data_IF_181819269139
#
_entry.id   IF_181819269139
#
_cell.length_a   1.000
_cell.length_b   1.000
_cell.length_c   1.000
_cell.angle_alpha   90.00
_cell.angle_beta   90.00
_cell.angle_gamma   90.00
#
_symmetry.space_group_name_H-M   'P 1'
#
loop_
_entity.id
_entity.type
_entity.pdbx_description
1 polymer ?
#
# COMPACT_ATOMS: atom_id res chain seq x y z
N UNK A 1 -4.42 30.60 -42.40
CA UNK A 1 -3.44 29.54 -42.09
C UNK A 1 -3.09 28.21 -42.21
N UNK A 2 -4.47 27.69 -42.48
CA UNK A 2 -4.99 26.50 -42.95
C UNK A 2 -4.84 25.85 -44.44
N UNK A 3 -4.95 26.86 -45.46
CA UNK A 3 -4.98 26.29 -46.98
C UNK A 3 -3.31 26.57 -47.09
N UNK A 4 -2.44 27.40 -46.33
CA UNK A 4 -1.04 26.91 -46.46
C UNK A 4 -0.47 25.77 -46.15
N UNK A 5 -1.25 25.82 -45.00
CA UNK A 5 -0.58 24.46 -44.28
C UNK A 5 -1.04 23.13 -45.47
N UNK A 6 -2.31 23.55 -45.57
CA UNK A 6 -2.73 22.13 -46.84
C UNK A 6 -2.02 22.21 -48.11
N UNK A 7 -1.52 23.37 -48.94
CA UNK A 7 -0.64 23.07 -49.79
C UNK A 7 0.33 23.04 -49.34
N UNK A 8 1.43 22.91 -48.26
CA UNK A 8 2.80 22.82 -47.91
C UNK A 8 2.81 21.30 -47.74
N UNK A 9 1.33 20.34 -47.20
CA UNK A 9 1.54 19.12 -46.73
C UNK A 9 1.21 18.59 -48.67
N UNK A 10 0.70 18.67 -49.35
CA UNK A 10 0.16 18.40 -50.34
C UNK A 10 1.88 18.57 -51.61
N UNK A 11 2.46 19.17 -51.39
CA UNK A 11 3.52 19.67 -52.02
C UNK A 11 4.67 18.47 -51.39
N UNK A 12 4.95 18.06 -50.05
CA UNK A 12 5.32 17.12 -49.67
C UNK A 12 5.31 15.47 -49.70
N UNK A 13 3.98 15.46 -50.15
CA UNK A 13 3.57 13.94 -50.11
C UNK A 13 2.11 13.77 -51.50
N UNK A 14 2.65 13.88 -52.73
CA UNK A 14 1.69 13.75 -53.35
C UNK A 14 1.21 12.14 -53.41
N UNK A 15 -0.37 11.58 -53.48
CA UNK A 15 -1.37 10.85 -53.21
C UNK A 15 -0.64 9.01 -53.84
N UNK A 16 -0.90 8.55 -52.87
CA UNK A 16 -1.10 6.75 -53.24
C UNK A 16 -1.71 6.69 -54.53
N UNK A 17 -0.46 6.05 -55.26
CA UNK A 17 -0.74 5.74 -56.99
C UNK A 17 -0.67 4.18 -56.61
N UNK A 18 -1.96 3.54 -57.12
CA UNK A 18 -2.28 2.01 -57.08
C UNK A 18 -1.42 1.44 -58.08
N UNK A 19 -0.05 0.81 -57.61
CA UNK A 19 0.46 -0.22 -57.94
C UNK A 19 1.98 -0.61 -57.27
N UNK A 20 1.97 -1.60 -57.14
CA UNK A 20 3.49 -2.40 -56.19
C UNK A 20 4.69 -2.00 -56.80
N UNK A 21 5.62 -1.89 -56.57
CA UNK A 21 7.33 -1.59 -56.31
C UNK A 21 7.54 -0.47 -55.14
N UNK A 22 7.64 -0.98 -53.94
CA UNK A 22 8.32 0.29 -52.71
C UNK A 22 10.34 -0.43 -53.23
N UNK A 23 10.78 0.23 -54.10
CA UNK A 23 12.15 0.32 -54.02
C UNK A 23 12.82 1.60 -54.33
N UNK A 24 13.19 2.23 -53.08
CA UNK A 24 13.76 3.62 -52.91
C UNK A 24 13.45 4.56 -53.57
N UNK A 25 12.45 5.53 -53.27
CA UNK A 25 12.36 6.42 -53.64
C UNK A 25 13.13 8.03 -52.93
N UNK A 26 13.46 7.77 -51.86
CA UNK A 26 14.86 8.06 -50.95
C UNK A 26 15.85 8.74 -51.62
N UNK A 27 16.41 7.72 -52.59
CA UNK A 27 17.75 7.76 -52.71
C UNK A 27 17.89 8.30 -53.99
N UNK A 28 16.85 8.75 -55.49
CA UNK A 28 16.62 9.61 -56.11
C UNK A 28 16.55 11.14 -55.56
N UNK A 29 15.99 11.37 -54.55
CA UNK A 29 15.65 12.76 -53.97
C UNK A 29 16.66 12.89 -53.14
N UNK A 30 18.40 12.34 -52.88
CA UNK A 30 19.38 12.49 -52.78
C UNK A 30 20.30 13.01 -53.81
N UNK A 31 20.01 12.68 -55.06
CA UNK A 31 20.88 13.23 -56.28
C UNK A 31 20.46 14.96 -56.65
N UNK A 32 19.99 15.73 -56.02
CA UNK A 32 18.90 16.96 -55.88
C UNK A 32 20.22 17.92 -55.45
N UNK A 33 20.99 18.63 -56.23
CA UNK A 33 21.68 19.48 -55.78
C UNK A 33 21.30 20.32 -54.53
N UNK A 34 20.13 20.89 -54.23
CA UNK A 34 19.78 21.49 -53.48
C UNK A 34 19.25 20.75 -51.88
N UNK A 35 18.59 19.56 -52.25
CA UNK A 35 18.67 18.75 -51.05
C UNK A 35 20.12 17.88 -50.33
N UNK A 36 21.19 17.43 -51.26
CA UNK A 36 21.96 17.44 -50.80
C UNK A 36 23.55 18.47 -49.62
N UNK A 37 22.51 19.44 -49.91
CA UNK A 37 23.36 20.84 -48.69
C UNK A 37 22.51 20.66 -47.58
N UNK A 38 20.69 20.74 -47.95
CA UNK A 38 20.55 20.19 -46.57
C UNK A 38 20.87 19.12 -45.34
N UNK A 39 21.16 18.05 -46.68
CA UNK A 39 21.34 16.87 -45.26
C UNK A 39 23.09 17.27 -44.98
N UNK A 40 23.17 17.40 -45.86
CA UNK A 40 24.97 17.89 -44.74
C UNK A 40 24.87 19.04 -43.97
N UNK A 41 24.05 19.92 -44.10
CA UNK A 41 24.02 20.71 -42.94
C UNK A 41 23.44 20.49 -41.94
N UNK A 42 22.22 18.66 -41.80
CA UNK A 42 21.75 18.29 -40.83
C UNK A 42 22.67 17.56 -40.32
N UNK A 43 23.30 16.84 -40.91
CA UNK A 43 24.40 16.11 -40.71
C UNK A 43 25.61 16.67 -40.00
N UNK A 44 26.18 17.73 -40.26
CA UNK A 44 26.95 18.30 -39.50
C UNK A 44 27.13 18.67 -38.27
N UNK A 45 25.31 19.54 -38.46
CA UNK A 45 25.11 19.91 -36.57
C UNK A 45 24.68 18.23 -36.45
N UNK A 46 24.43 17.43 -36.18
CA UNK A 46 23.85 16.24 -35.23
C UNK A 46 26.01 16.32 -35.05
N UNK A 47 26.81 16.00 -35.56
CA UNK A 47 27.57 15.50 -35.47
C UNK A 47 28.63 16.83 -34.25
N UNK A 48 28.80 18.14 -34.79
CA UNK A 48 28.81 18.88 -33.96
C UNK A 48 28.40 18.73 -32.46
N UNK A 49 26.83 18.68 -32.49
CA UNK A 49 26.45 18.21 -31.12
C UNK A 49 26.45 16.98 -30.43
N UNK A 50 27.31 16.05 -31.10
CA UNK A 50 27.39 15.05 -30.10
C UNK A 50 29.12 15.81 -30.09
N UNK A 51 29.81 16.14 -30.92
CA UNK A 51 31.33 16.74 -29.99
C UNK A 51 31.43 17.62 -29.12
N UNK A 52 30.55 18.47 -28.87
CA UNK A 52 30.29 19.22 -27.90
C UNK A 52 29.66 19.20 -26.74
N UNK A 53 29.14 18.33 -27.19
CA UNK A 53 28.16 17.57 -25.78
C UNK A 53 28.71 17.44 -24.15
N UNK A 54 28.93 17.83 -23.54
CA UNK A 54 29.72 17.96 -22.03
C UNK A 54 28.99 17.10 -21.28
N UNK A 55 28.06 16.30 -22.13
CA UNK A 55 26.99 15.02 -20.93
C UNK A 55 27.32 13.57 -21.64
N UNK A 56 28.10 13.31 -22.16
CA UNK A 56 28.53 12.23 -22.70
C UNK A 56 29.00 11.28 -21.07
N UNK A 57 27.92 11.47 -19.84
CA UNK A 57 28.53 10.47 -18.72
C UNK A 57 28.54 9.23 -18.99
N UNK A 58 29.66 8.46 -19.41
CA UNK A 58 29.06 6.86 -19.91
C UNK A 58 28.05 6.33 -18.42
N UNK A 59 27.54 5.32 -18.99
CA UNK A 59 26.38 4.77 -17.87
C UNK A 59 26.89 3.95 -16.71
N UNK A 60 26.99 4.19 -15.23
CA UNK A 60 27.49 3.70 -14.30
C UNK A 60 27.78 1.74 -14.96
N UNK A 61 28.60 1.11 -14.71
CA UNK A 61 28.50 -0.10 -14.93
C UNK A 61 27.43 -1.08 -13.84
N UNK A 62 26.85 -2.05 -14.07
CA UNK A 62 25.94 -2.81 -13.30
C UNK A 62 26.60 -3.67 -12.65
N UNK A 63 27.13 -3.21 -10.81
CA UNK A 63 27.39 -4.27 -10.29
C UNK A 63 26.29 -5.15 -9.67
N UNK A 64 26.59 -6.36 -9.12
CA UNK A 64 26.14 -7.46 -8.56
C UNK A 64 26.98 -7.43 -7.19
N UNK A 65 25.52 -8.17 -5.79
CA UNK A 65 26.76 -8.55 -4.20
C UNK A 65 27.55 -9.54 -5.11
N UNK A 66 28.68 -9.57 -4.25
CA UNK A 66 30.07 -10.20 -4.50
C UNK A 66 31.07 -10.30 -5.84
N UNK A 67 30.56 -9.26 -6.81
CA UNK A 67 31.60 -9.01 -7.40
C UNK A 67 32.94 -8.03 -6.90
N UNK A 68 33.85 -7.68 -7.48
CA UNK A 68 34.97 -7.00 -7.31
C UNK A 68 34.97 -6.11 -7.99
N UNK A 69 34.88 -4.54 -7.37
CA UNK A 69 34.79 -3.40 -7.98
C UNK A 69 36.02 -3.22 -8.90
N UNK A 70 35.83 -3.07 -10.42
CA UNK A 70 37.10 -2.88 -11.39
C UNK A 70 37.45 -0.78 -11.55
N UNK A 71 36.41 -0.36 -10.51
CA UNK A 71 36.45 1.12 -11.21
C UNK A 71 35.88 1.84 -9.72
N UNK A 72 36.68 2.78 -9.63
CA UNK A 72 36.06 3.51 -8.44
C UNK A 72 35.06 4.39 -8.61
N UNK A 73 33.69 4.26 -7.96
CA UNK A 73 32.52 5.23 -7.94
C UNK A 73 32.30 6.21 -6.94
N UNK A 74 32.14 7.59 -7.09
CA UNK A 74 31.99 8.70 -6.89
C UNK A 74 31.00 9.39 -6.74
N UNK A 75 30.33 9.92 -5.94
CA UNK A 75 29.08 10.74 -6.01
C UNK A 75 29.80 12.48 -7.14
N UNK A 76 28.70 12.89 -7.99
CA UNK A 76 28.84 13.94 -8.55
C UNK A 76 28.41 14.95 -7.60
N UNK A 77 27.35 14.84 -6.96
CA UNK A 77 26.45 15.52 -6.65
C UNK A 77 26.02 15.38 -5.38
N UNK A 78 25.61 16.10 -4.45
CA UNK A 78 24.68 15.55 -3.20
C UNK A 78 23.22 15.28 -3.68
N UNK A 79 23.24 14.35 -2.57
CA UNK A 79 22.02 13.50 -3.08
C UNK A 79 21.53 13.00 -1.73
N UNK A 80 20.11 13.20 -1.29
CA UNK A 80 19.61 12.67 0.03
C UNK A 80 18.52 11.61 -0.61
N UNK A 81 19.12 10.67 -0.09
CA UNK A 81 18.27 8.80 -0.53
C UNK A 81 17.69 8.44 0.43
N UNK A 82 16.10 8.22 0.22
CA UNK A 82 15.70 7.23 1.20
C UNK A 82 16.44 5.87 1.64
N UNK A 83 16.88 5.59 2.73
CA UNK A 83 17.06 4.01 3.36
C UNK A 83 15.63 3.78 3.42
N UNK A 84 14.99 2.47 1.67
CA UNK A 84 13.94 1.92 2.26
C UNK A 84 14.35 1.01 2.97
N UNK A 85 15.11 -0.11 3.33
CA UNK A 85 15.86 -1.04 4.55
C UNK A 85 15.15 -0.16 6.02
N UNK A 86 15.95 0.69 6.81
CA UNK A 86 15.63 1.24 7.77
C UNK A 86 13.98 2.08 7.91
N UNK A 87 13.67 2.23 6.61
CA UNK A 87 11.85 2.93 6.66
C UNK A 87 11.30 1.43 7.19
N UNK A 88 11.46 0.40 6.02
CA UNK A 88 10.83 -0.74 5.97
C UNK A 88 10.55 -1.09 7.79
N UNK A 89 11.60 -1.62 8.11
CA UNK A 89 12.16 -1.69 9.61
C UNK A 89 11.01 -0.82 10.75
N UNK A 90 11.37 0.92 10.46
CA UNK A 90 10.41 1.15 10.94
C UNK A 90 9.06 0.59 10.63
N UNK A 91 8.45 1.00 10.00
CA UNK A 91 7.48 0.80 9.54
C UNK A 91 6.46 -0.92 10.40
N UNK A 92 7.62 -1.58 10.08
CA UNK A 92 7.14 -3.00 10.69
C UNK A 92 7.01 -3.18 11.74
N UNK A 93 8.06 -1.97 12.60
CA UNK A 93 7.68 -1.73 14.12
C UNK A 93 6.64 -0.91 15.02
N UNK A 94 6.19 0.23 13.87
CA UNK A 94 4.75 0.70 14.11
C UNK A 94 3.93 0.07 14.24
N UNK A 95 3.52 -0.93 12.92
CA UNK A 95 2.61 -1.87 12.93
C UNK A 95 3.02 -3.21 14.17
N UNK A 96 3.80 -3.50 14.58
CA UNK A 96 4.21 -4.65 15.86
C UNK A 96 3.77 -4.00 17.24
N UNK A 97 3.79 -2.60 17.26
CA UNK A 97 3.06 -1.92 18.31
C UNK A 97 1.34 -1.27 18.41
N UNK A 98 0.56 -1.92 17.25
CA UNK A 98 -0.92 -1.89 17.12
C UNK A 98 -1.37 -3.03 18.15
N UNK A 99 -2.04 -2.44 18.76
CA UNK A 99 -3.54 -3.71 19.54
C UNK A 99 -4.38 -4.28 18.67
N UNK A 100 -4.49 -5.44 18.83
CA UNK A 100 -5.23 -6.35 17.83
C UNK A 100 -7.06 -5.70 18.87
N UNK A 101 -8.02 -5.27 17.79
CA UNK A 101 -9.24 -4.85 18.03
C UNK A 101 -10.07 -5.81 18.06
N UNK A 102 -10.69 -5.94 18.96
CA UNK A 102 -12.07 -6.49 19.48
C UNK A 102 -13.32 -5.57 19.48
N UNK A 103 -14.63 -6.17 19.12
CA UNK A 103 -15.81 -5.58 19.05
C UNK A 103 -16.77 -5.87 20.13
N UNK A 104 -16.78 -5.15 21.37
CA UNK A 104 -17.59 -5.94 22.46
C UNK A 104 -19.13 -5.31 21.99
N UNK A 105 -19.84 -6.35 22.17
CA UNK A 105 -21.34 -6.35 21.81
C UNK A 105 -22.39 -6.02 23.23
N UNK A 106 -22.40 -5.13 23.47
CA UNK A 106 -23.64 -4.82 24.69
C UNK A 106 -25.23 -5.36 24.71
N UNK A 107 -25.32 -5.36 23.65
CA UNK A 107 -26.89 -6.25 23.16
C UNK A 107 -27.01 -7.51 23.36
N UNK A 108 -26.24 -8.14 23.63
CA UNK A 108 -26.13 -9.54 24.05
C UNK A 108 -26.57 -9.79 25.29
N UNK A 109 -26.12 -9.00 26.08
CA UNK A 109 -26.63 -8.88 27.17
C UNK A 109 -27.78 -8.07 27.33
N UNK A 110 -28.10 -7.32 26.78
CA UNK A 110 -29.38 -6.94 27.10
C UNK A 110 -30.83 -7.65 26.69
N UNK A 111 -30.39 -8.09 25.39
CA UNK A 111 -31.01 -9.49 24.62
C UNK A 111 -31.37 -10.94 25.89
N UNK A 112 -30.19 -10.86 26.61
CA UNK A 112 -30.29 -11.91 27.75
C UNK A 112 -31.44 -11.64 28.83
N UNK A 113 -31.38 -10.37 29.42
CA UNK A 113 -31.57 -10.02 30.10
C UNK A 113 -33.23 -9.71 29.62
N UNK A 114 -33.64 -9.21 28.81
CA UNK A 114 -34.93 -9.06 28.09
C UNK A 114 -35.54 -10.34 28.29
N UNK A 115 -34.90 -11.37 27.52
CA UNK A 115 -35.17 -12.67 27.58
C UNK A 115 -35.79 -13.65 28.66
N UNK A 116 -34.68 -13.72 29.87
CA UNK A 116 -34.59 -14.51 31.14
C UNK A 116 -35.84 -13.37 31.39
N UNK A 117 -36.17 -11.84 31.76
CA UNK A 117 -37.27 -11.49 32.14
C UNK A 117 -38.64 -11.96 31.69
N UNK A 118 -38.64 -11.74 30.70
CA UNK A 118 -39.80 -12.14 30.16
C UNK A 118 -40.48 -13.65 30.11
N UNK A 119 -39.41 -14.75 30.45
CA UNK A 119 -39.87 -16.08 30.36
C UNK A 119 -40.57 -16.04 32.19
N UNK A 120 -40.19 -15.08 32.81
CA UNK A 120 -40.56 -15.13 34.58
C UNK A 120 -41.75 -14.26 34.78
N UNK A 121 -41.80 -13.18 34.06
CA UNK A 121 -42.81 -12.51 34.38
C UNK A 121 -43.85 -12.02 34.29
N UNK A 122 -44.27 -13.36 33.26
CA UNK A 122 -45.62 -12.96 32.70
C UNK A 122 -46.94 -13.35 33.98
N UNK A 123 -47.67 -12.19 33.41
CA UNK A 123 -48.78 -12.94 34.69
C UNK A 123 -49.57 -14.19 34.39
N UNK A 124 -49.79 -14.52 33.65
CA UNK A 124 -50.15 -15.51 33.60
C UNK A 124 -49.19 -17.04 33.17
N UNK A 125 -49.23 -18.16 34.29
CA UNK A 125 -47.76 -19.22 33.76
C UNK A 125 -48.01 -20.12 32.31
N UNK A 126 -47.40 -20.53 31.30
CA UNK A 126 -48.12 -20.88 30.17
C UNK A 126 -48.66 -22.39 30.13
N UNK A 127 -49.95 -23.01 30.17
CA UNK A 127 -50.53 -23.97 30.30
C UNK A 127 -49.72 -25.18 29.49
N UNK A 128 -48.78 -24.96 28.79
CA UNK A 128 -48.22 -25.75 27.94
C UNK A 128 -46.72 -25.57 27.98
N UNK A 129 -45.57 -26.74 28.32
CA UNK A 129 -44.51 -26.76 28.05
C UNK A 129 -43.89 -26.26 26.14
N UNK A 130 -44.41 -26.66 25.43
CA UNK A 130 -44.10 -26.05 24.09
C UNK A 130 -44.38 -24.44 23.48
N UNK A 131 -45.54 -23.86 24.36
CA UNK A 131 -45.49 -22.87 23.98
C UNK A 131 -44.87 -21.88 25.01
N UNK A 132 -43.93 -21.85 26.26
CA UNK A 132 -43.68 -21.45 27.27
C UNK A 132 -42.17 -21.87 26.11
N UNK A 133 -41.21 -22.31 26.19
CA UNK A 133 -40.20 -22.89 25.63
C UNK A 133 -40.61 -21.98 24.02
N UNK A 134 -41.48 -21.64 23.05
CA UNK A 134 -41.32 -20.91 21.89
C UNK A 134 -41.31 -19.42 22.36
N UNK A 135 -41.51 -19.01 23.24
CA UNK A 135 -42.09 -18.03 23.90
C UNK A 135 -40.59 -16.98 24.42
N UNK A 136 -40.26 -18.06 25.50
CA UNK A 136 -38.55 -18.12 25.82
C UNK A 136 -37.23 -18.47 25.69
N UNK A 137 -37.55 -18.97 24.06
CA UNK A 137 -36.87 -19.58 23.48
C UNK A 137 -35.36 -20.50 24.66
N UNK A 138 -36.02 -21.20 25.74
CA UNK A 138 -35.46 -22.02 25.97
C UNK A 138 -35.45 -23.22 26.10
N UNK A 139 -34.88 -24.09 25.95
CA UNK A 139 -35.15 -25.46 26.26
C UNK A 139 -35.06 -26.53 27.46
N UNK A 140 -35.84 -27.09 28.16
CA UNK A 140 -36.23 -27.77 29.08
C UNK A 140 -36.13 -28.93 29.57
N UNK A 141 -35.39 -29.88 29.86
CA UNK A 141 -35.71 -31.13 30.25
C UNK A 141 -37.66 -31.44 30.68
N UNK A 142 -38.00 -33.05 30.65
CA UNK A 142 -39.50 -33.05 31.52
C UNK A 142 -39.29 -32.83 32.85
N UNK A 143 -37.90 -32.92 33.59
CA UNK A 143 -37.41 -33.26 34.94
C UNK A 143 -37.61 -31.90 35.23
N UNK A 144 -36.96 -30.93 34.24
CA UNK A 144 -36.42 -29.53 35.38
C UNK A 144 -38.07 -28.54 34.96
N UNK A 145 -39.09 -28.94 33.77
CA UNK A 145 -40.21 -28.38 33.59
C UNK A 145 -41.18 -28.77 35.17
N UNK A 146 -41.06 -30.17 35.21
CA UNK A 146 -42.02 -29.75 36.41
C UNK A 146 -41.57 -29.47 38.16
N UNK A 147 -40.41 -29.14 37.64
CA UNK A 147 -39.54 -28.94 38.72
C UNK A 147 -40.30 -27.09 38.71
N UNK A 148 -40.08 -26.49 37.76
CA UNK A 148 -40.53 -24.42 37.41
C UNK A 148 -42.20 -24.49 37.66
N UNK A 149 -42.68 -25.76 36.83
CA UNK A 149 -44.00 -25.73 37.48
C UNK A 149 -44.53 -25.47 38.85
N UNK A 150 -43.75 -26.25 39.66
CA UNK A 150 -43.88 -26.50 41.13
C UNK A 150 -43.32 -25.26 41.95
N UNK A 151 -42.33 -24.83 41.44
CA UNK A 151 -41.88 -23.10 41.80
C UNK A 151 -42.63 -22.15 41.25
N UNK A 152 -44.01 -22.43 40.61
CA UNK A 152 -44.62 -21.73 40.33
C UNK A 152 -44.05 -20.48 39.63
N UNK A 153 -42.85 -20.55 38.80
CA UNK A 153 -42.13 -18.93 38.03
C UNK A 153 -41.33 -18.33 38.58
N UNK A 154 -40.84 -18.45 40.01
CA UNK A 154 -40.63 -18.09 41.18
C UNK A 154 -39.60 -16.85 40.20
N UNK A 155 -39.88 -15.48 39.96
CA UNK A 155 -39.01 -14.44 39.24
C UNK A 155 -37.48 -14.92 40.14
N UNK A 156 -37.41 -14.64 41.25
CA UNK A 156 -36.10 -15.17 41.51
C UNK A 156 -35.10 -16.28 41.13
N UNK A 157 -35.42 -16.89 40.28
CA UNK A 157 -34.73 -18.01 39.52
C UNK A 157 -34.42 -17.32 38.22
N UNK A 158 -35.07 -16.65 37.41
CA UNK A 158 -34.74 -15.32 36.67
C UNK A 158 -34.00 -14.54 37.34
N UNK A 159 -34.16 -14.32 38.25
CA UNK A 159 -33.01 -12.56 38.74
C UNK A 159 -31.70 -13.29 39.40
N UNK A 160 -31.51 -14.52 39.94
CA UNK A 160 -30.12 -15.40 40.12
C UNK A 160 -29.39 -15.91 38.90
N UNK A 161 -30.34 -16.36 38.10
CA UNK A 161 -29.78 -16.37 36.09
C UNK A 161 -29.18 -14.88 36.00
N UNK A 162 -29.73 -13.79 36.06
CA UNK A 162 -28.96 -12.62 35.39
C UNK A 162 -28.11 -12.33 36.54
N UNK A 163 -27.79 -12.48 37.78
CA UNK A 163 -26.74 -12.39 38.59
C UNK A 163 -25.76 -12.87 38.55
N UNK A 164 -25.64 -14.05 37.83
CA UNK A 164 -24.85 -14.97 37.16
C UNK A 164 -24.06 -14.51 35.98
N UNK A 165 -25.02 -14.62 35.19
CA UNK A 165 -24.28 -14.13 33.74
C UNK A 165 -24.32 -12.71 33.32
N UNK A 166 -24.76 -11.48 33.95
CA UNK A 166 -24.10 -9.93 33.87
C UNK A 166 -22.88 -9.81 33.99
N UNK A 167 -22.32 -10.31 35.53
CA UNK A 167 -20.59 -9.94 34.98
C UNK A 167 -19.97 -10.39 34.05
N UNK A 168 -20.23 -11.77 33.85
CA UNK A 168 -19.55 -12.37 32.83
C UNK A 168 -19.56 -12.01 31.27
N UNK A 169 -20.87 -11.91 31.05
CA UNK A 169 -20.97 -11.18 29.68
C UNK A 169 -21.03 -9.58 29.69
N UNK A 170 -20.67 -8.68 30.96
CA UNK A 170 -19.91 -7.41 30.77
C UNK A 170 -18.36 -7.37 30.61
N UNK A 171 -18.05 -8.03 30.97
CA UNK A 171 -16.55 -8.53 31.21
C UNK A 171 -15.71 -9.18 29.74
N UNK A 172 -17.05 -9.45 28.54
CA UNK A 172 -16.94 -10.08 27.25
C UNK A 172 -16.53 -11.49 27.28
N UNK A 173 -16.95 -12.14 26.52
CA UNK A 173 -16.99 -13.80 26.58
C UNK A 173 -16.67 -13.97 24.76
N UNK A 174 -15.21 -14.55 24.80
CA UNK A 174 -14.80 -14.71 23.18
C UNK A 174 -15.30 -16.17 22.69
N UNK A 175 -15.28 -16.70 21.75
CA UNK A 175 -16.12 -17.56 21.21
C UNK A 175 -14.86 -18.90 21.36
N UNK A 176 -13.74 -18.90 21.33
CA UNK A 176 -12.66 -19.48 20.88
C UNK A 176 -11.09 -18.53 21.57
N UNK A 177 -10.52 -19.19 22.09
CA UNK A 177 -9.09 -18.73 23.26
C UNK A 177 -8.15 -18.91 21.83
N UNK A 178 -8.30 -20.37 21.32
CA UNK A 178 -7.10 -20.48 20.11
C UNK A 178 -7.24 -19.88 19.15
N UNK A 179 -8.58 -18.66 18.89
CA UNK A 179 -8.74 -18.13 17.18
C UNK A 179 -7.98 -16.61 17.71
N UNK A 180 -7.59 -16.17 18.73
CA UNK A 180 -7.23 -15.18 19.34
C UNK A 180 -6.19 -15.13 18.19
N UNK A 181 -6.02 -13.45 17.67
CA UNK A 181 -4.84 -12.81 17.21
C UNK A 181 -3.52 -13.11 17.82
N UNK A 182 -2.26 -13.70 17.48
CA UNK A 182 -0.91 -13.96 18.10
C UNK A 182 -0.38 -12.71 18.33
N UNK A 183 -0.72 -12.02 17.93
CA UNK A 183 -0.51 -10.77 18.65
C UNK A 183 -1.16 -9.85 19.68
N UNK A 184 -2.07 -10.09 19.74
CA UNK A 184 -3.13 -10.25 20.80
C UNK A 184 -2.26 -10.06 22.25
N UNK A 185 -1.02 -10.92 22.39
CA UNK A 185 -0.52 -11.49 23.86
C UNK A 185 0.17 -10.16 24.04
N UNK A 186 0.74 -9.20 23.40
CA UNK A 186 0.96 -7.87 23.63
C UNK A 186 0.05 -6.80 24.73
N UNK A 187 -1.86 -6.89 24.17
CA UNK A 187 -2.69 -5.98 24.59
C UNK A 187 -3.70 -5.84 23.69
N UNK A 188 -4.99 -5.73 23.88
CA UNK A 188 -6.44 -5.28 22.93
C UNK A 188 -6.66 -4.55 23.45
N UNK A 189 -7.52 -3.79 22.19
CA UNK A 189 -8.39 -2.81 22.36
C UNK A 189 -9.77 -3.54 22.34
N UNK A 190 -10.52 -2.90 23.41
CA UNK A 190 -12.29 -3.72 23.52
C UNK A 190 -12.28 -2.04 23.05
N UNK A 191 -13.94 -2.46 21.63
CA UNK A 191 -14.44 -1.27 21.41
C UNK A 191 -15.47 -1.81 21.40
N UNK A 192 -16.38 -0.62 22.25
CA UNK A 192 -18.45 -1.08 22.00
C UNK A 192 -18.68 -0.77 20.80
N UNK A 193 -19.18 -1.62 20.05
CA UNK A 193 -20.01 -1.30 18.92
C UNK A 193 -21.30 -0.20 19.13
N UNK A 194 -21.85 0.27 19.80
CA UNK A 194 -22.72 1.02 19.99
C UNK A 194 -22.48 2.42 20.18
N UNK A 195 -21.57 2.97 21.40
CA UNK A 195 -20.90 3.68 21.89
C UNK A 195 -19.87 4.40 21.21
N UNK A 196 -19.08 3.56 20.65
CA UNK A 196 -17.52 3.49 19.59
C UNK A 196 -16.49 3.75 20.53
N UNK A 197 -17.00 3.88 22.14
CA UNK A 197 -15.98 3.78 23.31
C UNK A 197 -14.52 2.89 23.24
N UNK A 198 -13.65 3.16 23.21
CA UNK A 198 -12.56 2.27 23.27
C UNK A 198 -11.72 2.18 24.73
N UNK A 199 -11.88 0.99 25.06
CA UNK A 199 -10.94 0.79 26.45
C UNK A 199 -9.68 -0.30 26.28
N UNK A 200 -8.43 0.44 26.28
CA UNK A 200 -7.58 -0.69 26.20
C UNK A 200 -7.18 -1.73 27.46
N UNK A 201 -6.70 -2.75 27.11
CA UNK A 201 -6.72 -3.89 27.89
C UNK A 201 -5.53 -4.65 27.93
N UNK A 202 -4.39 -4.37 28.66
CA UNK A 202 -3.01 -4.70 28.56
C UNK A 202 -2.61 -6.21 29.71
N UNK A 203 -2.25 -7.30 29.07
CA UNK A 203 -1.79 -8.32 29.75
C UNK A 203 -1.66 -8.01 31.06
N UNK A 204 -2.03 -9.57 31.83
CA UNK A 204 -2.81 -10.21 31.98
C UNK A 204 -4.38 -10.08 31.43
N UNK A 205 -4.31 -10.69 30.29
CA UNK A 205 -5.86 -10.50 29.91
C UNK A 205 -6.33 -11.62 30.43
N UNK A 206 -8.27 -10.95 30.94
CA UNK A 206 -8.61 -11.78 32.07
C UNK A 206 -9.99 -12.15 31.46
N UNK A 207 -9.88 -12.54 29.53
CA UNK A 207 -10.93 -13.24 29.06
C UNK A 207 -11.12 -14.29 29.20
N UNK A 208 -12.40 -15.06 28.88
CA UNK A 208 -12.84 -16.50 29.33
C UNK A 208 -13.41 -16.73 28.40
N UNK A 209 -12.80 -18.35 27.69
CA UNK A 209 -13.95 -18.49 26.44
C UNK A 209 -15.27 -19.06 27.21
N UNK A 210 -16.20 -19.25 26.20
CA UNK A 210 -17.53 -20.02 26.59
C UNK A 210 -17.61 -20.98 27.20
N UNK A 211 -16.49 -22.23 26.73
CA UNK A 211 -16.50 -23.44 27.62
C UNK A 211 -15.99 -22.88 29.24
N UNK A 212 -15.11 -22.28 29.17
CA UNK A 212 -14.59 -21.78 30.53
C UNK A 212 -15.58 -21.04 31.28
N UNK A 213 -16.27 -20.54 30.70
CA UNK A 213 -17.78 -19.75 31.31
C UNK A 213 -18.60 -20.43 32.00
N UNK A 214 -18.79 -21.75 30.85
CA UNK A 214 -19.96 -22.52 31.52
C UNK A 214 -19.09 -23.60 32.81
N UNK A 215 -17.98 -23.61 32.82
CA UNK A 215 -17.47 -24.54 33.88
C UNK A 215 -17.09 -23.82 34.99
N UNK A 216 -16.43 -22.60 35.21
CA UNK A 216 -17.09 -21.54 36.54
C UNK A 216 -18.14 -21.22 36.82
N UNK A 217 -19.41 -21.08 35.97
CA UNK A 217 -20.99 -21.12 36.23
C UNK A 217 -21.12 -22.25 37.13
N UNK A 218 -20.94 -23.47 36.64
CA UNK A 218 -20.93 -24.70 37.48
C UNK A 218 -20.29 -24.88 38.40
N UNK A 219 -19.54 -24.58 39.09
CA UNK A 219 -18.20 -24.28 40.43
C UNK A 219 -18.79 -23.38 41.06
N UNK A 220 -19.04 -22.27 40.39
CA UNK A 220 -19.74 -21.12 41.35
C UNK A 220 -21.51 -20.89 41.84
N UNK A 221 -22.02 -22.22 41.53
CA UNK A 221 -23.36 -22.01 41.10
C UNK A 221 -24.29 -22.38 43.00
N UNK A 222 -23.04 -23.22 43.58
CA UNK A 222 -23.36 -23.37 45.21
C UNK A 222 -22.84 -21.99 45.82
N UNK A 223 -21.97 -21.09 45.79
CA UNK A 223 -21.62 -19.98 46.33
C UNK A 223 -22.58 -18.61 46.06
N UNK A 224 -23.16 -18.72 44.49
CA UNK A 224 -23.90 -17.45 44.22
C UNK A 224 -25.36 -17.36 44.13
N UNK A 225 -26.12 -18.70 44.83
CA UNK A 225 -27.13 -18.98 44.96
C UNK A 225 -27.64 -19.15 46.29
N UNK A 226 -27.54 -18.28 47.44
CA UNK A 226 -28.28 -18.11 48.65
C UNK A 226 -29.37 -18.58 48.97
N UNK A 227 -29.94 -18.96 49.21
CA UNK A 227 -31.27 -18.99 49.23
C UNK A 227 -32.42 -19.72 48.58
N UNK A 228 -31.50 -20.49 47.64
CA UNK A 228 -32.45 -21.09 46.18
C UNK A 228 -32.42 -22.91 47.06
N UNK A 229 -33.21 -23.71 46.82
CA UNK A 229 -33.49 -24.82 47.22
C UNK A 229 -32.70 -25.83 46.47
N UNK A 230 -31.73 -26.67 46.76
CA UNK A 230 -30.87 -27.19 45.59
C UNK A 230 -31.77 -28.24 44.71
N UNK A 231 -33.01 -28.06 44.51
CA UNK A 231 -33.72 -28.72 43.15
C UNK A 231 -34.16 -27.79 42.38
N UNK A 232 -33.91 -26.70 42.72
CA UNK A 232 -33.82 -25.49 41.42
C UNK A 232 -32.63 -24.56 40.79
N UNK A 233 -31.31 -25.66 41.55
CA UNK A 233 -29.85 -24.92 41.07
C UNK A 233 -29.57 -25.30 39.57
N UNK A 234 -30.01 -26.64 38.97
CA UNK A 234 -30.13 -27.33 37.97
C UNK A 234 -30.62 -26.42 36.64
N UNK A 235 -31.89 -25.84 37.28
CA UNK A 235 -32.68 -25.12 36.15
C UNK A 235 -31.85 -24.01 36.31
N UNK A 236 -31.27 -23.21 36.91
CA UNK A 236 -30.77 -21.72 37.33
C UNK A 236 -29.64 -21.87 35.98
N UNK A 237 -28.57 -22.86 36.40
CA UNK A 237 -27.54 -23.45 35.32
C UNK A 237 -27.87 -23.61 34.19
N UNK A 238 -29.20 -24.11 33.76
CA UNK A 238 -29.64 -24.98 32.41
C UNK A 238 -29.83 -23.04 31.98
N UNK A 239 -30.87 -22.23 32.19
CA UNK A 239 -31.13 -20.63 31.82
C UNK A 239 -29.60 -19.88 31.48
N UNK A 240 -29.01 -20.41 32.60
CA UNK A 240 -27.65 -19.17 32.54
C UNK A 240 -26.75 -19.54 31.48
N UNK A 241 -26.73 -21.08 30.95
CA UNK A 241 -26.21 -21.18 30.29
C UNK A 241 -26.22 -21.33 28.78
N UNK A 242 -27.61 -21.31 28.30
CA UNK A 242 -28.76 -21.06 27.22
C UNK A 242 -28.69 -19.18 27.05
N UNK A 243 -28.56 -18.65 28.03
CA UNK A 243 -28.35 -17.01 27.84
C UNK A 243 -26.67 -16.78 27.60
N UNK A 244 -26.06 -17.62 27.92
CA UNK A 244 -24.66 -17.05 27.27
C UNK A 244 -24.32 -17.24 25.83
N UNK A 245 -23.82 -16.17 25.38
CA UNK A 245 -23.27 -15.81 24.00
C UNK A 245 -21.98 -15.43 23.73
N UNK A 246 -21.03 -15.99 23.22
CA UNK A 246 -19.83 -14.85 22.78
C UNK A 246 -20.27 -13.50 22.51
N UNK A 247 -19.99 -12.33 22.83
CA UNK A 247 -19.99 -10.93 23.08
C UNK A 247 -19.06 -10.23 22.66
N UNK A 248 -17.70 -11.01 22.70
CA UNK A 248 -16.43 -9.96 22.21
C UNK A 248 -15.96 -11.16 20.81
N UNK A 249 -15.56 -10.15 20.01
CA UNK A 249 -15.71 -10.96 18.81
C UNK A 249 -13.79 -9.88 17.83
N UNK A 250 -13.37 -10.48 17.74
CA UNK A 250 -12.23 -10.07 17.04
C UNK A 250 -12.78 -9.36 15.68
N UNK A 251 -12.48 -8.42 15.58
CA UNK A 251 -12.60 -7.53 14.17
C UNK A 251 -11.08 -6.99 13.94
N UNK A 252 -10.85 -7.87 12.62
CA UNK A 252 -9.65 -8.32 11.36
C UNK A 252 -9.65 -6.87 10.84
N UNK A 253 -10.29 -5.88 10.15
CA UNK A 253 -10.35 -5.63 9.43
C UNK A 253 -10.29 -3.88 10.15
N UNK A 254 -10.80 -3.62 10.85
CA UNK A 254 -10.14 -2.21 11.79
C UNK A 254 -8.82 -2.61 12.54
N UNK A 255 -8.30 -3.77 12.52
CA UNK A 255 -7.14 -3.92 13.38
C UNK A 255 -5.95 -4.09 12.10
N UNK A 256 -6.29 -4.43 10.92
CA UNK A 256 -5.15 -4.19 9.92
C UNK A 256 -5.76 -2.69 9.31
N UNK A 257 -6.54 -2.30 9.48
CA UNK A 257 -6.79 -0.34 9.09
C UNK A 257 -5.79 0.66 9.83
N UNK A 258 -5.72 -0.05 11.15
CA UNK A 258 -4.93 0.52 12.33
C UNK A 258 -3.49 0.69 11.49
N UNK A 259 -2.60 -0.86 11.71
CA UNK A 259 -1.76 -0.96 11.16
C UNK A 259 -1.65 -0.45 9.72
N UNK A 260 -2.83 -0.50 8.85
CA UNK A 260 -1.99 0.64 7.66
C UNK A 260 -1.71 1.87 7.73
N UNK A 261 -2.52 2.61 9.07
CA UNK A 261 -2.75 3.59 9.16
C UNK A 261 -0.72 4.28 10.19
N UNK A 262 -0.63 2.95 10.74
CA UNK A 262 0.34 3.28 11.34
C UNK A 262 1.64 3.35 10.93
N UNK A 263 1.72 2.08 9.70
CA UNK A 263 2.49 2.15 8.69
C UNK A 263 2.30 3.60 7.50
N UNK A 264 1.90 4.32 7.33
CA UNK A 264 1.58 5.50 7.06
C UNK A 264 2.24 6.50 7.09
N UNK A 265 2.05 6.50 8.83
CA UNK A 265 2.40 7.72 10.26
C UNK A 265 3.76 7.72 9.97
N UNK A 266 4.63 6.46 9.55
CA UNK A 266 5.79 6.77 9.86
C UNK A 266 6.75 7.53 8.71
N UNK A 267 7.20 8.46 9.17
CA UNK A 267 8.29 9.29 8.06
C UNK A 267 9.55 8.59 7.47
N UNK A 268 9.66 8.96 6.23
CA UNK A 268 10.95 7.71 5.85
C UNK A 268 12.15 8.30 6.35
N UNK A 269 13.40 7.24 6.22
CA UNK A 269 14.45 7.48 6.77
C UNK A 269 15.04 8.05 5.93
N UNK A 270 15.97 9.09 5.79
CA UNK A 270 17.01 9.23 4.58
C UNK A 270 18.44 9.44 5.33
N UNK A 271 19.35 8.92 4.05
CA UNK A 271 20.96 8.98 4.78
C UNK A 271 21.31 9.95 3.31
N UNK A 272 22.54 10.79 3.40
CA UNK A 272 22.90 11.88 2.57
C UNK A 272 24.14 11.30 1.82
N UNK A 273 24.61 11.39 1.11
CA UNK A 273 25.73 10.70 -0.07
C UNK A 273 25.74 12.49 -0.42
N UNK A 274 27.07 13.06 -0.08
CA UNK A 274 28.25 14.03 -0.46
C UNK A 274 28.41 14.04 -1.44
N UNK A 275 28.56 15.22 -2.17
CA UNK A 275 29.60 15.43 -3.98
C UNK A 275 31.04 15.10 -3.51
N UNK A 276 31.77 13.77 -3.93
CA UNK A 276 33.22 13.47 -4.38
C UNK A 276 33.10 13.02 -2.87
N UNK A 277 32.01 11.90 -2.19
CA UNK A 277 31.89 11.00 -1.53
C UNK A 277 32.37 9.76 -2.65
N UNK A 278 33.61 8.89 -2.05
CA UNK A 278 33.82 7.48 -2.51
C UNK A 278 32.88 6.06 -2.02
N UNK A 279 31.85 5.69 -3.29
CA UNK A 279 30.92 4.90 -2.94
C UNK A 279 31.45 3.89 -2.94
N UNK A 280 32.68 3.38 -3.82
CA UNK A 280 33.03 1.94 -4.06
C UNK A 280 34.52 2.26 -4.34
N UNK A 281 35.18 1.64 -3.45
CA UNK A 281 36.63 1.70 -3.85
C UNK A 281 37.23 0.54 -5.37
N UNK A 282 38.57 0.51 -5.98
CA UNK A 282 38.66 -0.12 -7.12
C UNK A 282 39.44 -1.15 -6.33
N UNK A 283 39.03 -2.73 -6.70
CA UNK A 283 39.31 -3.60 -5.57
C UNK A 283 38.58 -3.87 -4.84
N UNK A 284 37.22 -3.37 -4.35
CA UNK A 284 36.42 -3.46 -2.75
C UNK A 284 35.62 -4.54 -3.74
N UNK A 285 35.31 -5.37 -2.35
CA UNK A 285 34.19 -6.39 -2.64
C UNK A 285 32.41 -5.62 -2.68
N UNK A 286 31.86 -5.82 -3.72
CA UNK A 286 30.39 -5.28 -3.51
C UNK A 286 29.77 -6.14 -3.13
N UNK A 287 29.28 -4.68 -1.33
CA UNK A 287 28.15 -5.37 -0.21
C UNK A 287 26.96 -4.58 -1.14
N UNK A 288 26.21 -5.25 -0.54
CA UNK A 288 24.63 -4.78 -0.92
C UNK A 288 24.10 -3.10 -1.04
N UNK A 289 24.92 -2.71 0.54
CA UNK A 289 24.96 -1.17 0.68
C UNK A 289 25.56 -0.49 -0.43
N UNK A 290 26.49 -0.95 -0.99
CA UNK A 290 27.07 0.10 -2.16
C UNK A 290 26.20 -0.49 -3.12
N UNK A 291 25.46 -1.13 -3.37
CA UNK A 291 24.37 -0.89 -4.84
C UNK A 291 23.58 -0.50 -4.19
N UNK A 292 22.85 -0.34 -3.18
CA UNK A 292 22.05 1.34 -2.96
C UNK A 292 22.16 2.37 -3.37
N UNK A 293 23.86 2.90 -2.61
CA UNK A 293 23.93 4.14 -3.16
C UNK A 293 24.37 4.36 -4.45
N UNK A 294 24.57 3.51 -5.43
CA UNK A 294 25.10 2.94 -6.61
C UNK A 294 23.84 3.31 -7.82
N UNK A 295 22.74 2.70 -7.33
CA UNK A 295 21.29 2.69 -7.92
C UNK A 295 20.53 3.75 -7.63
N UNK A 296 20.56 4.53 -6.42
CA UNK A 296 20.52 6.25 -6.10
C UNK A 296 21.59 7.26 -7.15
N UNK A 297 22.44 6.95 -7.18
CA UNK A 297 23.17 7.56 -8.16
C UNK A 297 23.03 7.55 -9.84
N UNK A 298 23.28 6.24 -10.40
CA UNK A 298 22.39 5.82 -11.71
C UNK A 298 20.70 6.54 -11.96
N UNK A 299 20.16 6.48 -10.72
CA UNK A 299 18.50 6.80 -10.77
C UNK A 299 18.62 8.50 -11.12
N UNK A 300 19.73 9.10 -10.24
CA UNK A 300 19.92 10.72 -10.35
C UNK A 300 20.72 11.19 -11.55
N UNK A 301 21.25 10.15 -12.22
CA UNK A 301 21.95 10.75 -13.94
C UNK A 301 20.78 9.92 -14.48
N UNK A 302 20.09 9.28 -14.75
CA UNK A 302 18.55 8.85 -15.53
C UNK A 302 17.46 10.22 -15.55
N UNK A 303 17.74 11.15 -14.89
CA UNK A 303 16.52 12.22 -14.58
C UNK A 303 17.34 13.46 -15.06
N UNK A 304 18.24 12.99 -15.63
CA UNK A 304 19.03 14.61 -16.85
C UNK A 304 18.18 14.33 -17.79
N UNK A 305 17.26 15.45 -18.06
CA UNK A 305 16.77 15.46 -19.58
C UNK A 305 17.95 15.27 -21.06
N UNK A 306 18.56 14.95 -21.07
CA UNK A 306 20.02 14.32 -21.81
C UNK A 306 19.17 14.34 -22.76
N UNK A 307 18.23 13.81 -23.72
CA UNK A 307 17.62 14.10 -24.83
C UNK A 307 17.11 15.39 -25.41
N UNK A 308 16.49 16.18 -24.81
CA UNK A 308 16.06 17.57 -24.73
C UNK A 308 17.24 18.53 -24.95
N UNK A 309 18.15 18.50 -24.14
CA UNK A 309 19.58 18.72 -24.17
C UNK A 309 19.89 18.87 -24.97
N UNK A 310 20.41 17.47 -26.07
CA UNK A 310 20.87 17.25 -27.23
C UNK A 310 20.39 17.48 -28.34
N UNK A 311 18.66 17.34 -28.09
CA UNK A 311 17.91 17.77 -29.19
C UNK A 311 17.80 19.34 -29.31
N UNK A 312 17.78 20.23 -28.38
CA UNK A 312 17.71 21.94 -28.19
C UNK A 312 18.85 22.09 -28.93
N UNK A 313 20.27 21.57 -28.04
CA UNK A 313 21.82 21.70 -29.19
C UNK A 313 21.99 21.49 -30.34
N UNK A 314 21.33 20.36 -30.65
CA UNK A 314 21.26 20.12 -32.44
C UNK A 314 20.28 20.83 -33.30
N UNK A 315 18.68 21.67 -32.60
CA UNK A 315 18.21 22.61 -33.38
C UNK A 315 19.40 23.95 -33.28
N UNK A 316 19.41 23.97 -32.02
CA UNK A 316 20.42 25.46 -32.22
C UNK A 316 21.57 25.76 -33.32
N UNK A 317 22.41 24.75 -32.87
CA UNK A 317 23.71 25.01 -34.01
C UNK A 317 22.95 24.37 -35.60
N UNK A 318 22.20 23.57 -35.81
CA UNK A 318 21.41 23.83 -37.23
C UNK A 318 20.92 25.62 -37.43
N UNK A 319 20.32 26.25 -36.62
CA UNK A 319 19.47 27.31 -36.68
C UNK A 319 21.08 28.22 -37.12
N UNK A 320 21.97 27.81 -36.34
CA UNK A 320 22.46 28.98 -36.96
C UNK A 320 23.53 28.71 -38.04
N UNK A 321 23.61 27.29 -38.45
CA UNK A 321 24.22 27.14 -39.97
C UNK A 321 23.66 27.35 -40.65
N UNK A 322 21.90 27.43 -40.52
CA UNK A 322 21.25 27.88 -41.72
C UNK A 322 21.35 29.66 -41.57
N UNK A 323 21.63 30.12 -40.66
CA UNK A 323 21.08 31.40 -40.94
C UNK A 323 22.43 32.08 -41.11
N UNK A 324 24.21 31.64 -41.13
CA UNK A 324 24.94 31.70 -41.38
C UNK A 324 24.80 31.80 -43.35
N UNK A 325 24.12 30.75 -43.24
CA UNK A 325 24.07 30.15 -45.26
C UNK A 325 23.16 31.20 -45.70
N UNK A 326 22.20 31.58 -45.48
CA UNK A 326 20.91 32.80 -45.94
C UNK A 326 21.89 34.08 -45.92
N UNK A 327 22.90 34.21 -44.53
CA UNK A 327 23.04 35.57 -44.69
C UNK A 327 24.07 35.75 -45.62
N UNK A 328 24.87 35.06 -45.80
CA UNK A 328 26.32 34.44 -47.28
C UNK A 328 25.88 35.10 -48.29
N UNK A 329 24.47 33.80 -48.32
CA UNK A 329 24.25 34.07 -49.89
C UNK A 329 23.19 35.35 -50.36
N UNK A 330 22.68 35.85 -49.37
CA UNK A 330 21.52 37.42 -49.41
C UNK A 330 22.66 38.46 -49.58
N UNK A 331 23.75 38.84 -48.89
CA UNK A 331 24.15 39.64 -48.01
C UNK A 331 26.08 40.00 -49.04
N UNK A 332 26.53 38.71 -49.67
CA UNK A 332 27.30 38.97 -50.38
C UNK A 332 27.31 38.54 -52.16
N UNK A 333 27.78 39.69 -52.86
CA UNK A 333 27.36 39.68 -54.18
C UNK A 333 27.84 38.56 -55.54
N UNK A 334 29.20 38.01 -54.74
CA UNK A 334 29.86 36.90 -55.38
C UNK A 334 30.08 35.29 -54.53
N UNK A 335 28.71 34.88 -53.89
CA UNK A 335 28.97 34.06 -52.43
C UNK A 335 28.16 32.23 -53.93
N UNK A 336 29.22 31.90 -54.45
CA UNK A 336 28.33 30.69 -54.74
C UNK A 336 28.48 29.36 -53.87
N UNK A 337 28.19 29.24 -53.19
CA UNK A 337 28.68 27.75 -52.75
C UNK A 337 28.41 26.54 -53.35
N UNK A 338 29.13 26.26 -53.61
CA UNK A 338 29.56 23.95 -54.76
C UNK A 338 29.30 23.33 -53.34
N UNK A 339 28.46 22.29 -53.94
CA UNK A 339 28.13 21.04 -52.56
C UNK A 339 29.92 20.80 -52.17
N UNK A 340 30.77 20.62 -53.47
CA UNK A 340 32.32 20.26 -52.72
C UNK A 340 32.85 21.63 -51.01
N UNK A 341 32.51 22.98 -51.75
CA UNK A 341 32.89 23.52 -50.92
C UNK A 341 31.97 23.76 -49.62
N UNK A 342 30.85 23.47 -50.03
CA UNK A 342 30.24 23.09 -48.50
C UNK A 342 31.01 21.97 -47.54
N UNK A 343 31.18 20.69 -48.07
CA UNK A 343 31.53 19.08 -47.31
C UNK A 343 33.30 20.16 -46.83
N UNK A 344 33.51 20.55 -47.39
CA UNK A 344 35.19 21.14 -47.04
C UNK A 344 35.18 22.30 -45.88
N UNK A 345 34.05 23.05 -46.39
CA UNK A 345 33.77 23.82 -44.82
C UNK A 345 33.19 22.90 -43.02
N UNK A 346 32.63 22.39 -43.73
CA UNK A 346 31.67 21.67 -42.52
C UNK A 346 33.08 20.42 -42.00
N UNK A 347 33.66 19.79 -42.78
CA UNK A 347 34.81 19.11 -42.24
C UNK A 347 35.91 20.12 -41.62
N UNK A 348 36.34 21.25 -42.09
CA UNK A 348 37.23 21.83 -41.26
C UNK A 348 36.60 22.53 -39.93
N UNK A 349 35.22 23.06 -39.95
CA UNK A 349 34.47 23.02 -39.03
C UNK A 349 34.63 22.18 -37.82
N UNK A 350 34.06 20.99 -38.24
CA UNK A 350 34.88 19.86 -37.33
C UNK A 350 35.63 19.48 -37.03
N UNK A 351 36.91 19.88 -37.50
CA UNK A 351 38.46 19.37 -37.53
C UNK A 351 38.96 20.56 -35.98
N UNK A 352 38.13 21.47 -36.57
CA UNK A 352 38.28 22.44 -35.58
C UNK A 352 38.07 22.51 -33.95
N UNK A 353 36.76 21.45 -33.92
CA UNK A 353 36.40 21.36 -32.49
C UNK A 353 37.46 19.85 -31.75
#
# INVERSE_FOLDING_TARGET
MKKLFQELIHRIYPGKTANGTKSVSWMKKIGDPNNQKWFIGIGTALLLTLLLSPSLQLPLKKYKAGDIATKEVKSTQDLLVEDVRSTQEKRAEAERLIFSVYDYDPGILIDAENRIRSAFTSSDPPVKKTEWESSSRFTLSQKEWQILEREKFNPSIGETSLRMISPLLKRGIINDKDLLDPNATKGISIRNIQTREEKKDVFPFNFVDLKETKARLRTDLGRLSPGLSREVLPLVLKISEQSLKPNLTFNKDETEARKVEAKARVNPVFFQIKRGEVVLRTGEPVREEHLLKIDALKKAQERSHILSILLGLALLTFLILVSLYEFSTKNIKKFALTTRDLLFFCSTLLGMV
#
